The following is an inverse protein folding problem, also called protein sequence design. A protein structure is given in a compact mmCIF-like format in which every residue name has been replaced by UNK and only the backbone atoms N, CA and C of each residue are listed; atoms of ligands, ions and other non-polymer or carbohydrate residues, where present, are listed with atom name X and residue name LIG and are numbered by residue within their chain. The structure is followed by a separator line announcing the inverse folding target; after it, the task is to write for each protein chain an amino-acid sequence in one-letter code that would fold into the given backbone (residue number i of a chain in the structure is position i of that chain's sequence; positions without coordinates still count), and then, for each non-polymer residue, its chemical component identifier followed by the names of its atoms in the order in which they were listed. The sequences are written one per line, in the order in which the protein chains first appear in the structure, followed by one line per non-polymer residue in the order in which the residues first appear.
data_IF_430761713943
#
_entry.id   IF_430761713943
#
_cell.length_a   1.000
_cell.length_b   1.000
_cell.length_c   1.000
_cell.angle_alpha   90.00
_cell.angle_beta   90.00
_cell.angle_gamma   90.00
#
_symmetry.space_group_name_H-M   'P 1'
#
loop_
_entity.id
_entity.type
_entity.pdbx_description
1 polymer ?
#
# COMPACT_ATOMS: atom_id res chain seq x y z
N UNK A 1 -19.50 -1.10 1.45
CA UNK A 1 -19.62 -1.09 -0.19
C UNK A 1 -18.59 -0.18 -0.73
N UNK A 2 -17.61 0.46 -0.05
CA UNK A 2 -16.58 0.35 -0.28
C UNK A 2 -15.50 -0.22 -1.71
N UNK A 3 -14.85 -1.40 -1.54
CA UNK A 3 -14.03 -2.12 -2.45
C UNK A 3 -15.26 -1.93 -4.05
N UNK A 4 -16.23 -2.49 -4.11
CA UNK A 4 -17.28 -2.84 -5.17
C UNK A 4 -17.49 -1.16 -5.75
N UNK A 5 -17.58 -0.25 -5.04
CA UNK A 5 -18.07 0.91 -5.54
C UNK A 5 -16.63 2.09 -6.48
N UNK A 6 -15.59 0.91 -5.68
CA UNK A 6 -14.36 2.22 -5.88
C UNK A 6 -13.39 1.57 -7.07
N UNK A 7 -13.94 0.15 -7.16
CA UNK A 7 -14.23 -0.35 -9.02
C UNK A 7 -15.03 0.19 -9.51
N UNK A 8 -16.49 0.34 -9.74
CA UNK A 8 -17.15 1.00 -10.44
C UNK A 8 -16.87 2.39 -10.52
N UNK A 9 -16.27 2.81 -9.86
CA UNK A 9 -15.91 4.64 -10.07
C UNK A 9 -14.55 4.51 -10.76
N UNK A 10 -14.00 3.98 -10.42
CA UNK A 10 -12.51 3.94 -11.05
C UNK A 10 -11.47 2.29 -10.97
N UNK A 11 -11.80 1.53 -12.17
CA UNK A 11 -11.09 0.35 -12.13
C UNK A 11 -9.71 0.59 -12.20
N UNK A 12 -9.10 1.53 -13.27
CA UNK A 12 -7.94 1.59 -13.45
C UNK A 12 -7.03 2.16 -12.29
N UNK A 13 -7.66 2.78 -11.34
CA UNK A 13 -7.09 3.41 -10.13
C UNK A 13 -6.96 2.42 -8.97
N UNK A 14 -8.09 1.48 -9.07
CA UNK A 14 -8.10 0.55 -8.29
C UNK A 14 -7.00 -0.88 -8.40
N UNK A 15 -6.89 -1.22 -9.78
CA UNK A 15 -6.16 -2.23 -10.36
C UNK A 15 -4.62 -1.79 -10.11
N UNK A 16 -4.43 -1.02 -10.38
CA UNK A 16 -3.14 0.05 -10.08
C UNK A 16 -2.76 -0.03 -8.32
N UNK A 17 -3.36 0.29 -7.36
CA UNK A 17 -3.13 0.73 -6.28
C UNK A 17 -3.03 -0.78 -5.88
N UNK A 18 -3.94 -2.03 -6.24
CA UNK A 18 -3.74 -3.58 -5.41
C UNK A 18 -2.67 -4.22 -6.36
N UNK A 19 -2.04 -3.80 -7.28
CA UNK A 19 -0.89 -4.04 -7.77
C UNK A 19 0.79 -3.63 -7.07
N UNK A 20 0.42 -2.42 -6.99
CA UNK A 20 1.27 -1.78 -5.81
C UNK A 20 1.35 -2.64 -4.69
N UNK A 21 0.19 -2.68 -3.84
CA UNK A 21 0.37 -3.02 -2.73
C UNK A 21 0.64 -4.35 -3.19
N UNK A 22 0.43 -5.29 -3.57
CA UNK A 22 0.85 -6.75 -4.24
C UNK A 22 2.62 -6.71 -4.37
N UNK A 23 2.95 -5.67 -4.85
CA UNK A 23 4.48 -5.54 -5.26
C UNK A 23 5.66 -5.14 -3.70
N UNK A 24 4.32 -4.29 -3.34
CA UNK A 24 5.58 -3.99 -2.02
C UNK A 24 5.46 -4.79 -0.84
N UNK A 25 4.24 -6.41 -0.88
CA UNK A 25 4.34 -7.44 -0.18
C UNK A 25 5.14 -8.13 -0.52
N UNK A 26 5.65 -8.30 -1.60
CA UNK A 26 6.36 -9.17 -2.55
C UNK A 26 7.97 -8.86 -1.83
N UNK A 27 8.27 -7.39 -2.12
CA UNK A 27 9.45 -7.01 -1.60
C UNK A 27 9.64 -6.82 -0.58
N UNK A 28 8.49 -6.68 0.53
CA UNK A 28 8.92 -7.21 2.17
C UNK A 28 9.40 -8.44 2.70
N UNK A 29 8.75 -9.42 1.72
CA UNK A 29 8.81 -11.13 2.03
C UNK A 29 10.19 -11.14 1.60
N UNK A 30 10.80 -10.64 0.32
CA UNK A 30 12.34 -10.77 0.00
C UNK A 30 13.29 -10.24 0.88
N UNK A 31 12.84 -9.16 1.03
CA UNK A 31 13.36 -7.97 1.78
C UNK A 31 14.16 -8.84 3.43
N UNK A 32 12.48 -9.56 4.02
CA UNK A 32 12.47 -10.39 5.45
C UNK A 32 13.83 -11.52 5.10
N UNK A 33 13.27 -12.43 4.17
CA UNK A 33 14.21 -13.66 3.80
C UNK A 33 15.50 -13.43 3.65
N UNK A 34 15.76 -11.89 2.68
CA UNK A 34 17.18 -12.06 2.30
C UNK A 34 18.22 -11.25 3.90
N UNK A 35 16.98 -11.33 5.15
CA UNK A 35 17.65 -11.24 6.14
C UNK A 35 18.68 -12.22 6.70
N UNK A 36 19.71 -12.41 6.66
CA UNK A 36 20.68 -13.93 7.10
C UNK A 36 20.58 -13.63 8.74
N UNK A 37 20.56 -12.83 9.66
CA UNK A 37 20.24 -12.95 10.87
C UNK A 37 19.64 -12.00 11.65
N UNK A 38 18.68 -12.01 12.26
CA UNK A 38 17.63 -11.43 12.41
C UNK A 38 17.84 -10.87 13.94
N UNK A 39 19.42 -11.15 14.34
CA UNK A 39 18.93 -11.43 15.96
C UNK A 39 21.16 -10.89 16.28
N UNK A 40 21.43 -10.76 15.27
CA UNK A 40 22.93 -9.76 14.72
C UNK A 40 22.58 -8.37 14.56
N UNK A 41 22.41 -7.73 15.71
CA UNK A 41 21.73 -6.43 15.70
C UNK A 41 22.99 -5.37 15.96
N UNK A 42 24.34 -5.86 16.23
CA UNK A 42 25.67 -5.38 16.08
C UNK A 42 26.82 -5.91 15.51
N UNK A 43 27.40 -5.48 14.16
CA UNK A 43 28.87 -6.27 13.52
C UNK A 43 29.25 -5.32 12.23
N UNK A 44 30.44 -5.87 11.98
CA UNK A 44 30.62 -5.41 10.33
C UNK A 44 29.88 -6.27 9.83
N UNK A 45 28.76 -5.70 8.42
CA UNK A 45 28.02 -6.65 7.49
C UNK A 45 28.30 -5.80 6.17
N UNK A 46 28.49 -6.79 4.98
CA UNK A 46 29.02 -6.52 3.87
C UNK A 46 27.11 -6.94 3.25
N UNK A 47 26.34 -5.93 2.76
CA UNK A 47 24.49 -6.63 2.63
C UNK A 47 23.75 -5.98 3.71
N UNK A 48 22.56 -6.42 2.95
CA UNK A 48 21.29 -6.25 3.77
C UNK A 48 21.77 -6.53 5.40
N UNK A 49 21.61 -5.64 6.38
CA UNK A 49 21.13 -6.01 8.10
C UNK A 49 20.41 -6.13 8.46
N UNK A 50 19.88 -6.67 9.17
CA UNK A 50 18.53 -6.93 10.12
C UNK A 50 17.83 -5.74 10.65
N UNK A 51 18.59 -4.34 11.05
CA UNK A 51 18.13 -3.36 11.40
C UNK A 51 17.28 -2.32 10.00
N UNK A 52 18.07 -2.29 8.95
CA UNK A 52 17.78 -2.11 7.90
C UNK A 52 17.18 -2.76 6.96
N UNK A 53 17.09 -3.87 7.04
CA UNK A 53 15.36 -5.28 6.44
C UNK A 53 14.49 -4.85 7.15
N UNK A 54 14.55 -4.76 8.63
CA UNK A 54 13.90 -4.69 9.56
C UNK A 54 12.91 -3.03 9.62
N UNK A 55 13.62 -2.15 8.90
CA UNK A 55 13.00 -0.79 9.10
C UNK A 55 12.52 -0.91 7.29
N UNK A 56 13.23 -1.64 6.65
CA UNK A 56 12.77 -1.07 4.79
C UNK A 56 11.04 -1.97 4.94
N UNK A 57 11.19 -3.00 5.89
CA UNK A 57 9.77 -3.74 5.74
C UNK A 57 8.61 -2.72 6.52
N UNK A 58 9.45 -2.22 7.75
CA UNK A 58 8.16 -1.13 8.29
C UNK A 58 7.49 0.11 7.45
N UNK A 59 8.59 0.73 6.72
CA UNK A 59 8.46 1.18 5.51
C UNK A 59 7.32 0.76 4.40
N UNK A 60 7.77 -0.16 4.13
CA UNK A 60 6.49 -1.03 2.78
C UNK A 60 5.52 -1.10 3.89
N UNK A 61 4.95 -1.62 4.82
CA UNK A 61 4.49 -1.80 5.65
C UNK A 61 3.22 -0.63 5.74
N UNK A 62 3.98 0.73 5.66
CA UNK A 62 3.65 1.97 6.18
C UNK A 62 3.04 2.41 4.55
N UNK A 63 3.53 2.20 3.22
CA UNK A 63 2.85 2.29 2.29
C UNK A 63 1.61 1.80 1.94
N UNK A 64 1.44 0.36 2.08
CA UNK A 64 0.67 -0.82 2.01
C UNK A 64 -0.94 -0.39 2.73
N UNK A 65 -0.20 0.25 4.09
CA UNK A 65 -1.38 1.18 4.77
C UNK A 65 -2.16 2.35 4.08
N UNK A 66 -1.26 2.94 3.56
CA UNK A 66 -1.46 4.36 2.89
C UNK A 66 -2.90 3.82 1.78
N UNK A 67 -2.24 2.62 0.92
CA UNK A 67 -3.06 2.34 -0.16
C UNK A 67 -4.10 1.94 0.45
N UNK A 68 -4.38 1.15 1.71
CA UNK A 68 -5.66 0.42 2.18
C UNK A 68 -7.09 1.72 2.58
N UNK A 69 -5.99 3.24 2.88
CA UNK A 69 -6.59 4.34 3.37
C UNK A 69 -7.32 5.13 1.95
N UNK A 70 -6.33 4.80 0.98
CA UNK A 70 -6.82 5.56 -0.19
C UNK A 70 -7.89 4.77 -1.25
N UNK A 71 -7.80 3.01 -0.53
CA UNK A 71 -9.15 2.29 -1.15
C UNK A 71 -10.19 2.86 -0.66
N UNK A 72 -9.93 2.82 0.53
CA UNK A 72 -11.33 3.20 1.12
C UNK A 72 -11.92 4.36 0.78
N UNK A 73 -10.92 5.45 0.75
CA UNK A 73 -11.63 7.42 -0.16
C UNK A 73 -12.36 7.06 -1.08
N UNK A 74 -11.52 6.30 -1.86
CA UNK A 74 -12.07 5.38 -3.56
C UNK A 74 -13.53 5.07 -3.28
N UNK A 75 -14.02 4.46 -2.38
CA UNK A 75 -15.07 3.60 -2.05
C UNK A 75 -16.08 4.57 -1.59
N UNK A 76 -15.79 5.66 -1.43
CA UNK A 76 -16.75 6.93 -0.65
C UNK A 76 -17.55 7.26 -1.81
N UNK A 77 -19.14 6.99 -2.12
CA UNK A 77 -19.94 7.63 -2.72
C UNK A 77 -20.36 8.93 -2.08
N UNK A 78 -19.66 9.83 -2.38
CA UNK A 78 -20.06 11.53 -1.93
C UNK A 78 -20.68 12.04 -2.95
N UNK A 79 -21.95 12.30 -2.85
CA UNK A 79 -22.61 12.78 -3.94
C UNK A 79 -22.33 13.71 -4.70
N UNK A 80 -22.66 13.33 -5.77
CA UNK A 80 -21.59 14.14 -7.19
C UNK A 80 -22.45 15.77 -6.99
N UNK A 81 -21.74 16.47 -7.29
CA UNK A 81 -22.04 17.82 -7.06
C UNK A 81 -23.22 17.85 -8.09
N UNK A 82 -24.76 18.57 -7.57
CA UNK A 82 -25.91 18.74 -8.08
C UNK A 82 -25.50 19.41 -9.52
N UNK A 83 -26.07 18.85 -10.33
CA UNK A 83 -25.73 19.48 -11.49
C UNK A 83 -26.05 21.18 -11.60
N UNK A 84 -25.29 21.89 -11.78
CA UNK A 84 -25.53 23.44 -12.13
C UNK A 84 -25.67 23.88 -13.41
N UNK A 85 -26.84 24.66 -13.89
CA UNK A 85 -28.09 25.04 -13.10
C UNK A 85 -29.08 23.83 -12.33
N UNK A 86 -29.37 23.88 -11.29
CA UNK A 86 -30.98 23.43 -10.98
C UNK A 86 -31.51 22.95 -11.99
N UNK A 87 -32.13 21.82 -12.55
CA UNK A 87 -33.59 21.58 -12.99
C UNK A 87 -34.45 21.74 -11.54
N UNK A 88 -35.34 23.21 -12.46
CA UNK A 88 -36.24 23.60 -11.34
C UNK A 88 -36.56 23.01 -9.80
#
# INVERSE_FOLDING_TARGET
MGLRNAVSQSWVLTAMATGIGLWCAYIAVQTFAASENLWAFSGSYVGTNAVGGLAGVAVLAGIVALLFVYMAELGESDPAPRAWPPEE
#
